data_IF_251020426992
#
_entry.id   IF_251020426992
#
_cell.length_a   1.000
_cell.length_b   1.000
_cell.length_c   1.000
_cell.angle_alpha   90.00
_cell.angle_beta   90.00
_cell.angle_gamma   90.00
#
_symmetry.space_group_name_H-M   'P 1'
#
loop_
_entity.id
_entity.type
_entity.pdbx_description
1 polymer ?
#
# COMPACT_ATOMS: atom_id res chain seq x y z
N UNK A 1 21.84 -0.55 7.13
CA UNK A 1 22.33 0.18 8.88
C UNK A 1 22.62 -1.07 9.50
N UNK A 2 22.03 -2.10 9.59
CA UNK A 2 22.85 -3.32 10.59
C UNK A 2 23.88 -3.75 10.53
N UNK A 3 24.85 -3.80 9.09
CA UNK A 3 25.89 -3.86 8.80
C UNK A 3 26.84 -3.16 9.56
N UNK A 4 26.78 -1.66 8.75
CA UNK A 4 27.52 -0.48 9.45
C UNK A 4 27.06 -0.77 11.02
N UNK A 5 26.24 -0.94 11.41
CA UNK A 5 26.28 -0.85 13.03
C UNK A 5 26.88 -2.53 14.00
N UNK A 6 27.10 -3.36 13.15
CA UNK A 6 27.78 -4.47 13.34
C UNK A 6 29.30 -4.00 13.17
N UNK A 7 29.97 -3.28 12.47
CA UNK A 7 30.94 -2.81 12.73
C UNK A 7 31.07 -1.80 13.48
N UNK A 8 30.48 -1.16 14.15
CA UNK A 8 30.87 -0.23 14.91
C UNK A 8 30.55 -0.98 16.43
N UNK A 9 29.60 -2.14 16.55
CA UNK A 9 30.10 -3.10 17.88
C UNK A 9 31.28 -4.01 17.92
N UNK A 10 31.75 -4.33 16.19
CA UNK A 10 32.92 -5.36 16.72
C UNK A 10 34.10 -4.05 17.18
N UNK A 11 33.60 -2.45 16.87
CA UNK A 11 35.16 -1.92 17.62
C UNK A 11 35.00 -1.47 19.03
N UNK A 12 33.67 -1.06 19.31
CA UNK A 12 33.75 -1.05 20.57
C UNK A 12 33.30 -2.09 21.34
N UNK A 13 33.18 -3.66 20.89
CA UNK A 13 33.00 -4.65 22.07
C UNK A 13 31.63 -4.81 21.80
N UNK A 14 30.80 -5.77 23.05
CA UNK A 14 29.82 -5.78 24.06
C UNK A 14 29.72 -4.63 24.48
N UNK A 15 28.16 -3.94 24.69
CA UNK A 15 27.90 -3.09 26.11
C UNK A 15 26.50 -3.19 26.26
N UNK A 16 25.66 -3.23 27.61
CA UNK A 16 25.09 -3.59 27.81
C UNK A 16 23.58 -2.68 28.10
N UNK A 17 23.96 -1.18 27.82
CA UNK A 17 23.17 -0.06 28.41
C UNK A 17 23.66 1.17 27.68
N UNK A 18 23.03 2.34 27.68
CA UNK A 18 23.71 3.81 26.66
C UNK A 18 24.62 4.58 27.38
N UNK A 19 24.73 3.97 29.20
CA UNK A 19 25.57 4.87 29.59
C UNK A 19 27.79 4.17 29.19
N UNK A 20 27.19 2.66 29.24
CA UNK A 20 28.38 2.28 28.83
C UNK A 20 28.68 2.44 27.11
N UNK A 21 28.04 2.16 26.51
CA UNK A 21 27.92 2.76 24.78
C UNK A 21 28.68 3.79 25.05
N UNK A 22 28.35 5.41 25.76
CA UNK A 22 29.30 6.40 25.70
C UNK A 22 30.24 6.01 26.41
N UNK A 23 30.45 5.68 27.38
CA UNK A 23 31.91 5.66 27.63
C UNK A 23 32.99 4.88 26.91
N UNK A 24 32.71 3.56 26.02
CA UNK A 24 33.14 3.45 25.19
C UNK A 24 33.54 4.18 24.12
N UNK A 25 32.35 4.90 23.58
CA UNK A 25 32.52 5.70 22.28
C UNK A 25 33.45 6.89 23.20
N UNK A 26 33.81 7.59 24.07
CA UNK A 26 34.74 8.51 24.68
C UNK A 26 35.92 7.71 24.55
N UNK A 27 35.88 6.29 25.25
CA UNK A 27 37.25 6.01 25.00
C UNK A 27 38.00 5.69 23.90
N UNK A 28 37.14 5.10 22.98
CA UNK A 28 37.20 5.04 21.77
C UNK A 28 38.62 5.89 20.58
N UNK A 29 37.42 7.55 20.71
CA UNK A 29 37.80 8.82 20.73
C UNK A 29 39.24 9.26 20.90
N UNK A 30 39.72 8.40 22.25
CA UNK A 30 40.90 9.04 22.96
C UNK A 30 42.19 8.59 22.46
N UNK A 31 42.07 7.35 21.48
CA UNK A 31 42.83 7.00 20.75
C UNK A 31 43.05 6.74 19.88
N UNK A 32 41.89 7.08 18.63
CA UNK A 32 41.45 6.72 17.31
C UNK A 32 40.71 7.87 16.81
N UNK A 33 41.42 8.06 15.83
CA UNK A 33 40.73 9.85 15.09
C UNK A 33 39.02 9.51 14.49
N UNK A 34 38.39 9.76 14.87
CA UNK A 34 37.12 9.61 14.16
C UNK A 34 36.57 9.12 13.12
N UNK A 35 36.32 8.06 13.15
CA UNK A 35 36.12 7.57 11.88
C UNK A 35 34.56 6.97 11.74
N UNK A 36 34.47 6.69 9.56
CA UNK A 36 33.02 6.91 8.99
C UNK A 36 33.09 5.18 8.91
N UNK A 37 31.73 4.50 9.59
CA UNK A 37 31.57 2.98 9.31
C UNK A 37 30.02 3.46 8.21
N UNK A 38 30.39 2.75 6.95
CA UNK A 38 29.76 2.91 6.20
C UNK A 38 29.08 1.73 5.42
N UNK A 39 28.43 1.08 5.00
CA UNK A 39 27.88 -0.04 4.53
C UNK A 39 26.67 0.34 2.85
N UNK A 40 27.15 -0.26 2.22
CA UNK A 40 26.21 0.00 0.62
C UNK A 40 25.40 -1.63 0.70
N UNK A 41 23.92 -1.36 0.46
CA UNK A 41 23.59 -2.64 0.45
C UNK A 41 23.37 -3.14 -1.07
N UNK A 42 23.43 -4.65 -0.99
CA UNK A 42 23.73 -5.09 -2.10
C UNK A 42 22.49 -6.17 -2.31
N UNK A 43 21.93 -6.30 -3.15
CA UNK A 43 20.78 -7.32 -3.38
C UNK A 43 21.52 -8.59 -3.79
N UNK A 44 20.23 -9.61 -2.95
CA UNK A 44 21.21 -11.20 -3.36
C UNK A 44 21.46 -11.28 -4.66
N UNK A 45 22.34 -12.05 -4.93
CA UNK A 45 22.64 -12.66 -6.59
C UNK A 45 21.47 -13.44 -7.17
N UNK A 46 21.11 -13.65 -7.91
CA UNK A 46 20.27 -14.74 -8.58
C UNK A 46 18.99 -14.27 -9.08
N UNK A 47 18.95 -12.88 -8.77
CA UNK A 47 17.59 -11.87 -9.46
C UNK A 47 17.96 -10.94 -10.88
N UNK A 48 17.75 -11.98 -11.83
CA UNK A 48 18.39 -11.17 -13.45
C UNK A 48 17.36 -11.28 -13.81
N UNK A 49 16.51 -10.36 -14.51
CA UNK A 49 15.41 -10.29 -15.47
C UNK A 49 16.09 -9.93 -16.73
N UNK A 50 15.79 -10.43 -17.83
CA UNK A 50 16.32 -9.98 -19.08
C UNK A 50 15.12 -9.63 -20.11
N UNK A 51 15.61 -8.25 -20.15
CA UNK A 51 13.90 -7.91 -21.03
C UNK A 51 13.96 -8.06 -22.22
N UNK A 52 15.25 -9.21 -23.08
CA UNK A 52 15.18 -9.35 -24.45
C UNK A 52 14.59 -10.51 -24.72
N UNK A 53 14.57 -11.08 -23.64
CA UNK A 53 13.90 -12.71 -23.76
C UNK A 53 13.00 -12.95 -22.47
N UNK A 54 12.34 -11.44 -22.09
CA UNK A 54 11.22 -11.87 -20.98
C UNK A 54 11.36 -13.04 -20.04
N UNK A 55 12.74 -13.25 -20.18
CA UNK A 55 13.24 -14.53 -18.44
C UNK A 55 13.90 -13.68 -17.62
N UNK A 56 13.47 -14.81 -16.90
CA UNK A 56 14.48 -14.96 -15.19
C UNK A 56 13.81 -13.96 -14.41
N UNK A 57 14.50 -13.95 -12.87
CA UNK A 57 13.24 -13.45 -11.82
C UNK A 57 13.50 -11.94 -11.55
N UNK A 58 12.85 -11.10 -11.97
CA UNK A 58 12.56 -10.07 -11.50
C UNK A 58 12.38 -9.60 -10.16
N UNK A 59 11.94 -10.01 -9.58
CA UNK A 59 11.77 -9.56 -8.05
C UNK A 59 11.96 -10.57 -7.13
N UNK A 60 12.81 -10.23 -6.23
CA UNK A 60 13.12 -10.98 -5.06
C UNK A 60 12.35 -11.57 -3.74
N UNK A 61 11.41 -11.01 -3.72
CA UNK A 61 10.19 -11.71 -3.05
C UNK A 61 8.65 -11.33 -3.45
N UNK A 62 7.93 -11.54 -3.19
CA UNK A 62 6.17 -11.23 -3.06
C UNK A 62 5.61 -11.52 -2.05
N UNK A 63 4.31 -9.91 -1.89
CA UNK A 63 3.56 -9.77 -0.77
C UNK A 63 2.41 -10.41 -1.63
N UNK A 64 1.04 -10.60 -0.86
CA UNK A 64 0.27 -10.85 -1.15
C UNK A 64 -0.95 -10.33 -0.41
N UNK A 65 -1.94 -10.14 -0.48
CA UNK A 65 -3.44 -9.50 -0.02
C UNK A 65 -4.45 -9.94 -0.20
N UNK A 66 -5.25 -10.47 0.53
CA UNK A 66 -6.78 -10.43 0.11
C UNK A 66 -7.82 -9.65 0.55
N UNK A 67 -9.02 -9.28 -0.14
CA UNK A 67 -9.89 -7.77 0.13
C UNK A 67 -11.22 -8.77 0.27
N UNK A 68 -11.93 -8.36 1.78
CA UNK A 68 -13.07 -8.47 1.56
C UNK A 68 -14.44 -6.75 1.86
N UNK A 69 -15.25 -6.45 1.03
CA UNK A 69 -15.66 -5.01 0.92
C UNK A 69 -17.12 -5.61 1.57
N UNK A 70 -17.71 -4.56 2.05
CA UNK A 70 -19.22 -4.64 2.73
C UNK A 70 -19.52 -2.96 2.25
N UNK A 71 -20.27 -3.04 1.02
CA UNK A 71 -21.23 -1.82 0.54
C UNK A 71 -22.49 -2.05 0.69
N UNK A 72 -22.86 -0.44 0.84
CA UNK A 72 -24.69 0.06 0.23
C UNK A 72 -24.37 1.04 -1.09
N UNK A 73 -25.75 0.95 -2.06
CA UNK A 73 -25.74 1.75 -2.82
C UNK A 73 -27.01 2.44 -2.65
N UNK A 74 -27.24 3.93 -2.67
CA UNK A 74 -28.45 4.21 -2.51
C UNK A 74 -28.88 4.00 -3.91
N UNK A 75 -30.75 3.54 -4.19
CA UNK A 75 -30.74 3.68 -5.45
C UNK A 75 -31.27 4.84 -5.81
N UNK A 76 -31.78 5.86 -4.93
CA UNK A 76 -32.26 6.95 -5.43
C UNK A 76 -31.00 8.09 -5.90
N UNK A 77 -29.50 8.22 -5.36
CA UNK A 77 -29.21 8.92 -5.82
C UNK A 77 -27.58 8.43 -6.42
N UNK A 78 -27.47 6.86 -6.19
CA UNK A 78 -26.34 6.09 -6.79
C UNK A 78 -25.13 6.51 -6.34
N UNK A 79 -24.82 6.88 -4.82
CA UNK A 79 -23.59 7.03 -3.78
C UNK A 79 -23.74 5.72 -3.45
N UNK A 80 -22.33 5.17 -3.44
CA UNK A 80 -21.75 4.16 -3.18
C UNK A 80 -21.29 4.32 -1.44
N UNK A 81 -21.26 3.78 -0.59
CA UNK A 81 -21.02 3.81 0.69
C UNK A 81 -20.22 2.82 1.08
N UNK A 82 -19.11 2.36 1.71
CA UNK A 82 -18.67 1.69 2.08
C UNK A 82 -18.82 1.63 3.69
N UNK A 83 -19.17 0.11 3.68
CA UNK A 83 -19.50 0.45 5.34
C UNK A 83 -18.06 -0.40 5.98
N UNK A 84 -17.65 -1.96 5.73
CA UNK A 84 -16.57 -2.05 5.87
C UNK A 84 -15.58 -2.54 4.99
N UNK A 85 -14.14 -2.55 4.90
CA UNK A 85 -13.14 -3.26 4.86
C UNK A 85 -12.25 -4.20 5.43
N UNK A 86 -12.01 -5.79 5.25
CA UNK A 86 -11.55 -6.57 5.83
C UNK A 86 -10.57 -6.46 4.78
N UNK A 87 -8.92 -6.51 5.14
CA UNK A 87 -8.06 -6.62 4.68
C UNK A 87 -6.60 -7.72 5.08
N UNK A 88 -6.57 -8.77 4.32
CA UNK A 88 -5.63 -9.73 4.91
C UNK A 88 -4.18 -9.89 4.17
N UNK A 89 -3.33 -9.55 4.34
CA UNK A 89 -1.87 -9.59 3.71
C UNK A 89 -0.56 -10.40 4.57
N UNK A 90 -0.02 -10.75 3.81
CA UNK A 90 1.09 -11.34 3.83
C UNK A 90 2.43 -10.32 3.27
N UNK A 91 2.65 -9.82 4.65
CA UNK A 91 3.94 -8.89 4.18
C UNK A 91 5.40 -9.33 5.37
N UNK A 92 5.56 -10.70 5.11
CA UNK A 92 6.50 -11.92 6.30
C UNK A 92 6.32 -10.77 7.54
N UNK A 93 7.78 -10.46 8.19
CA UNK A 93 7.51 -10.07 9.39
C UNK A 93 7.24 -8.79 9.75
N UNK A 94 6.53 -8.60 10.24
CA UNK A 94 5.29 -7.27 10.83
C UNK A 94 6.79 -6.59 11.76
N UNK A 95 7.63 -5.76 11.21
CA UNK A 95 8.59 -4.97 12.56
C UNK A 95 7.77 -4.07 12.77
N UNK A 96 6.73 -3.48 12.65
CA UNK A 96 6.75 -2.42 13.13
C UNK A 96 5.15 -1.89 13.07
N UNK A 97 4.14 -2.02 14.08
CA UNK A 97 3.22 -2.51 14.06
C UNK A 97 2.12 -1.50 13.53
N UNK A 98 2.47 -0.34 14.20
CA UNK A 98 1.92 1.21 13.70
C UNK A 98 1.93 2.15 12.67
N UNK A 99 3.28 1.72 12.00
CA UNK A 99 3.39 2.08 10.77
C UNK A 99 2.89 1.24 9.52
N UNK A 100 2.97 0.12 9.69
CA UNK A 100 2.26 -0.64 8.64
C UNK A 100 0.87 -0.66 8.89
N UNK A 101 0.41 -0.30 10.38
CA UNK A 101 -1.42 -0.56 10.15
C UNK A 101 -1.76 1.24 9.51
N UNK A 102 -1.05 1.78 9.57
CA UNK A 102 -0.74 3.64 8.86
C UNK A 102 -0.56 3.49 7.75
N UNK A 103 0.27 2.71 6.92
CA UNK A 103 0.35 2.89 5.78
C UNK A 103 -0.60 2.07 5.36
N UNK A 104 -0.93 1.20 5.59
CA UNK A 104 -2.08 -0.18 4.90
C UNK A 104 -3.59 0.82 5.18
N UNK A 105 -3.87 1.52 6.10
CA UNK A 105 -5.17 2.38 6.17
C UNK A 105 -5.17 3.64 5.23
N UNK A 106 -4.21 4.28 5.21
CA UNK A 106 -3.63 5.02 4.14
C UNK A 106 -4.15 4.57 2.68
N UNK A 107 -3.14 3.46 2.79
CA UNK A 107 -3.25 3.48 0.97
C UNK A 107 -5.09 2.52 0.74
N UNK A 108 -5.79 2.09 1.92
CA UNK A 108 -7.32 1.57 1.78
C UNK A 108 -7.71 2.59 1.38
N UNK A 109 -7.41 3.88 2.07
CA UNK A 109 -8.28 5.32 1.86
C UNK A 109 -8.34 5.86 0.52
N UNK A 110 -6.69 5.89 -0.02
CA UNK A 110 -6.58 6.15 -1.00
C UNK A 110 -6.72 5.20 -2.56
N UNK A 111 -7.08 4.36 -2.27
CA UNK A 111 -7.81 3.22 -3.14
C UNK A 111 -9.50 3.52 -3.43
N UNK A 112 -9.93 3.62 -2.49
CA UNK A 112 -11.75 4.37 -1.87
C UNK A 112 -11.78 5.45 -2.68
N UNK A 113 -10.77 6.06 -2.48
CA UNK A 113 -10.52 7.59 -3.57
C UNK A 113 -10.43 7.44 -5.02
N UNK A 114 -9.27 6.73 -5.16
CA UNK A 114 -9.21 6.02 -6.69
C UNK A 114 -10.78 5.46 -7.09
N UNK A 115 -11.47 4.81 -6.32
CA UNK A 115 -12.61 4.04 -6.96
C UNK A 115 -13.35 4.60 -7.07
N UNK A 116 -13.71 5.24 -6.23
CA UNK A 116 -15.17 6.43 -5.93
C UNK A 116 -15.08 8.00 -6.54
N UNK A 117 -14.19 8.43 -6.19
CA UNK A 117 -13.99 9.87 -6.14
C UNK A 117 -12.96 10.49 -7.29
N UNK A 118 -11.98 9.64 -7.07
CA UNK A 118 -10.77 10.78 -7.50
C UNK A 118 -10.48 10.83 -9.42
N UNK A 119 -11.32 11.47 -9.63
CA UNK A 119 -11.79 11.65 -11.64
C UNK A 119 -11.10 12.73 -11.83
N UNK A 120 -9.83 12.63 -12.70
CA UNK A 120 -8.97 13.50 -13.41
C UNK A 120 -9.50 14.02 -14.83
N UNK A 121 -10.13 15.03 -14.72
CA UNK A 121 -10.96 15.02 -15.72
C UNK A 121 -9.74 16.57 -16.93
N UNK A 122 -9.73 15.63 -18.14
CA UNK A 122 -8.43 16.39 -19.32
C UNK A 122 -9.00 16.89 -20.26
N UNK A 123 -8.78 17.76 -20.87
CA UNK A 123 -9.24 18.04 -22.54
C UNK A 123 -8.00 18.83 -23.16
N UNK A 124 -8.14 19.45 -24.61
CA UNK A 124 -7.16 19.85 -25.15
C UNK A 124 -6.28 21.04 -24.66
N UNK A 125 -7.52 21.54 -23.57
CA UNK A 125 -6.62 22.69 -22.98
C UNK A 125 -6.02 22.33 -21.45
N UNK A 126 -5.99 21.10 -21.18
CA UNK A 126 -5.66 20.73 -19.92
C UNK A 126 -6.32 19.85 -19.21
N UNK A 127 -5.99 19.69 -17.58
CA UNK A 127 -6.65 19.72 -16.45
C UNK A 127 -7.60 20.63 -16.20
N UNK A 128 -8.93 19.95 -15.94
CA UNK A 128 -10.04 20.70 -16.09
C UNK A 128 -10.80 20.99 -14.34
N UNK A 129 -10.52 20.14 -13.91
CA UNK A 129 -10.69 20.38 -12.17
C UNK A 129 -9.57 20.38 -11.62
N UNK A 130 -8.68 21.26 -11.29
CA UNK A 130 -7.48 21.73 -10.84
C UNK A 130 -7.51 21.88 -9.72
N UNK A 131 -8.66 22.00 -8.74
CA UNK A 131 -8.71 22.44 -7.59
C UNK A 131 -9.53 21.20 -6.27
N UNK A 132 -9.23 21.53 -4.94
CA UNK A 132 -9.66 20.69 -4.68
C UNK A 132 -11.35 20.13 -4.21
N UNK A 133 -11.68 21.64 -4.60
CA UNK A 133 -13.35 22.05 -4.81
C UNK A 133 -14.13 21.13 -6.17
N UNK A 134 -13.34 21.00 -7.40
CA UNK A 134 -13.69 19.97 -8.14
C UNK A 134 -12.95 18.24 -8.27
N UNK A 135 -11.67 18.54 -7.95
CA UNK A 135 -11.05 17.17 -7.47
C UNK A 135 -11.18 16.94 -6.61
N UNK A 136 -12.49 15.33 -6.52
CA UNK A 136 -12.55 15.46 -4.78
C UNK A 136 -11.40 14.28 -3.98
N UNK A 137 -11.06 14.52 -2.98
CA UNK A 137 -10.31 13.62 -2.01
C UNK A 137 -11.24 12.98 -1.06
N UNK A 138 -11.14 11.40 -0.50
CA UNK A 138 -11.67 11.02 0.68
C UNK A 138 -11.18 12.26 1.99
N UNK A 139 -12.35 12.41 2.92
CA UNK A 139 -12.66 12.96 3.69
C UNK A 139 -12.75 12.07 5.08
N UNK A 140 -13.09 12.34 6.12
CA UNK A 140 -13.10 11.95 7.24
C UNK A 140 -14.61 11.11 7.04
N UNK A 141 -15.45 11.42 6.58
CA UNK A 141 -17.07 11.11 6.31
C UNK A 141 -16.44 9.59 5.62
N UNK A 142 -15.39 9.62 4.52
CA UNK A 142 -15.96 8.13 3.69
C UNK A 142 -14.93 6.98 4.27
N UNK A 143 -14.46 7.49 5.60
CA UNK A 143 -13.67 6.31 6.43
C UNK A 143 -14.65 4.89 6.76
N UNK A 144 -14.55 4.14 6.14
CA UNK A 144 -15.36 2.86 7.02
C UNK A 144 -14.78 2.21 7.91
N UNK A 145 -15.60 1.18 8.51
CA UNK A 145 -14.65 0.14 9.18
C UNK A 145 -13.63 -0.29 8.78
N UNK A 146 -12.48 -0.21 9.27
CA UNK A 146 -11.04 -1.34 8.32
C UNK A 146 -10.26 -1.84 9.23
N UNK A 147 -10.65 -3.28 9.26
CA UNK A 147 -10.26 -4.82 9.69
C UNK A 147 -8.62 -5.06 9.09
N UNK A 148 -7.57 -5.00 9.81
CA UNK A 148 -6.37 -5.83 9.17
C UNK A 148 -6.20 -6.54 9.88
N UNK A 149 -5.62 -8.26 9.10
CA UNK A 149 -4.88 -9.35 9.76
C UNK A 149 -3.96 -9.66 9.12
N UNK A 150 -2.73 -10.24 9.87
CA UNK A 150 -1.52 -10.25 9.36
C UNK A 150 -1.09 -11.77 8.99
N UNK A 151 -0.64 -12.28 7.85
CA UNK A 151 -0.10 -13.48 7.94
C UNK A 151 1.38 -13.45 8.03
N UNK A 152 1.56 -14.77 9.33
CA UNK A 152 3.48 -14.45 9.86
C UNK A 152 4.10 -15.52 8.61
N UNK A 153 4.46 -15.17 7.49
CA UNK A 153 5.26 -15.55 6.48
C UNK A 153 6.76 -15.69 6.12
N UNK A 154 7.68 -15.07 7.13
CA UNK A 154 8.96 -14.67 6.88
C UNK A 154 9.73 -14.84 5.48
N UNK A 155 9.86 -13.73 5.13
CA UNK A 155 10.89 -13.40 3.84
C UNK A 155 12.24 -14.08 3.89
N UNK A 156 12.54 -14.78 3.12
CA UNK A 156 14.02 -15.42 3.42
C UNK A 156 15.20 -14.03 2.72
N UNK A 157 14.97 -13.20 1.87
CA UNK A 157 15.26 -12.14 1.24
C UNK A 157 15.22 -10.56 2.03
N UNK A 158 14.11 -10.44 2.76
CA UNK A 158 13.92 -9.28 3.38
C UNK A 158 14.70 -9.24 4.91
N UNK A 159 14.77 -8.11 5.19
CA UNK A 159 15.35 -7.44 6.64
C UNK A 159 14.43 -7.74 7.37
N UNK A 160 15.02 -8.90 8.53
CA UNK A 160 14.02 -9.56 9.52
C UNK A 160 12.92 -10.09 8.81
N UNK A 161 13.19 -10.62 7.92
CA UNK A 161 12.46 -11.77 7.48
C UNK A 161 11.03 -10.56 6.86
N UNK A 162 10.91 -9.30 6.73
CA UNK A 162 10.00 -8.29 6.02
C UNK A 162 9.69 -8.31 4.76
N UNK A 163 8.87 -7.68 4.12
CA UNK A 163 8.18 -7.76 2.92
C UNK A 163 7.89 -6.39 2.62
N UNK A 164 7.54 -5.74 1.30
CA UNK A 164 6.71 -4.45 1.35
C UNK A 164 5.88 -4.42 1.29
N UNK A 165 5.23 -3.45 1.71
CA UNK A 165 3.59 -3.23 2.08
C UNK A 165 2.82 -1.59 1.71
N UNK A 166 3.85 -1.11 0.73
CA UNK A 166 3.46 0.20 0.33
C UNK A 166 2.45 0.41 -0.70
N UNK A 167 2.14 -0.63 -1.50
CA UNK A 167 1.45 -0.60 -2.38
C UNK A 167 0.44 -1.32 -2.72
N UNK A 168 0.67 -2.11 -1.80
CA UNK A 168 -0.84 -3.38 -1.48
C UNK A 168 -2.28 -3.03 -1.64
N UNK A 169 -2.82 -2.10 -1.00
CA UNK A 169 -3.62 -1.65 -1.10
C UNK A 169 -4.63 -1.01 -1.84
N UNK A 170 -3.90 -0.66 -2.93
CA UNK A 170 -4.33 0.13 -4.27
C UNK A 170 -4.07 -1.05 -5.36
N UNK A 171 -3.89 -1.99 -5.01
CA UNK A 171 -3.80 -2.85 -6.25
C UNK A 171 -4.99 -3.86 -5.99
N UNK A 172 -5.26 -4.07 -5.39
CA UNK A 172 -6.33 -5.06 -4.69
C UNK A 172 -8.27 -4.97 -4.71
N UNK A 173 -7.77 -3.41 -4.04
CA UNK A 173 -9.20 -2.98 -3.38
C UNK A 173 -10.23 -2.42 -4.56
N UNK A 174 -9.73 -1.67 -5.43
CA UNK A 174 -10.46 -1.39 -6.76
C UNK A 174 -11.08 -2.16 -7.15
N UNK A 175 -10.45 -3.08 -7.57
CA UNK A 175 -11.68 -4.22 -8.52
C UNK A 175 -12.67 -5.05 -7.24
N UNK A 176 -12.35 -5.38 -6.01
CA UNK A 176 -12.94 -5.74 -4.90
C UNK A 176 -13.89 -4.69 -4.88
N UNK A 177 -14.18 -3.74 -4.78
CA UNK A 177 -15.00 -2.23 -5.04
C UNK A 177 -16.02 -2.28 -5.48
N UNK A 178 -15.48 -2.61 -6.87
CA UNK A 178 -16.00 -2.72 -7.95
C UNK A 178 -16.47 -3.96 -8.57
N UNK A 179 -16.54 -4.74 -7.72
CA UNK A 179 -17.44 -5.85 -8.30
C UNK A 179 -18.59 -6.08 -7.10
N UNK A 180 -18.25 -5.53 -5.76
CA UNK A 180 -19.42 -5.45 -5.04
C UNK A 180 -20.69 -4.38 -5.16
N UNK A 181 -19.66 -3.49 -5.83
CA UNK A 181 -20.74 -2.31 -6.84
C UNK A 181 -21.66 -3.25 -7.40
N UNK A 182 -21.58 -4.23 -8.39
CA UNK A 182 -21.60 -4.78 -9.53
C UNK A 182 -22.66 -5.65 -8.76
N UNK A 183 -22.38 -6.39 -7.76
CA UNK A 183 -23.28 -7.57 -6.89
C UNK A 183 -24.66 -7.00 -6.54
N UNK A 184 -24.15 -5.21 -5.82
CA UNK A 184 -25.15 -4.83 -5.44
C UNK A 184 -26.08 -3.98 -6.21
N UNK A 185 -25.71 -3.93 -7.55
CA UNK A 185 -26.40 -3.01 -9.13
C UNK A 185 -27.24 -3.82 -9.77
N UNK A 186 -26.40 -4.88 -10.13
CA UNK A 186 -26.70 -6.09 -11.14
C UNK A 186 -25.93 -5.20 -12.34
N UNK A 187 -25.58 -4.29 -12.42
CA UNK A 187 -24.28 -4.17 -13.47
C UNK A 187 -23.09 -3.85 -13.47
N UNK A 188 -22.37 -3.95 -14.29
CA UNK A 188 -20.53 -4.21 -14.60
C UNK A 188 -20.29 -2.79 -14.94
N UNK A 189 -19.68 -1.92 -13.93
CA UNK A 189 -19.12 -0.80 -14.01
C UNK A 189 -17.72 -1.14 -14.49
N UNK A 190 -17.12 -0.70 -15.57
CA UNK A 190 -15.78 -1.02 -15.97
C UNK A 190 -14.46 0.18 -16.45
N UNK A 191 -15.09 1.30 -15.78
CA UNK A 191 -13.90 2.56 -15.86
C UNK A 191 -14.44 2.91 -14.04
N UNK A 192 -13.01 3.18 -13.50
CA UNK A 192 -12.90 3.93 -12.63
C UNK A 192 -13.05 5.36 -12.65
N UNK A 193 -13.44 6.71 -11.58
CA UNK A 193 -13.92 5.97 -10.51
C UNK A 193 -15.62 5.45 -11.28
N UNK A 194 -15.95 4.68 -10.05
CA UNK A 194 -17.54 4.00 -9.95
C UNK A 194 -17.76 5.80 -9.33
N UNK A 195 -18.58 6.69 -10.35
CA UNK A 195 -19.55 7.80 -10.15
C UNK A 195 -21.09 7.36 -10.07
N UNK A 196 -21.50 7.79 -8.99
CA UNK A 196 -23.08 7.87 -9.21
C UNK A 196 -24.28 7.82 -10.88
N UNK A 197 -23.50 8.61 -12.01
CA UNK A 197 -23.55 8.70 -13.13
C UNK A 197 -23.50 7.34 -13.95
N UNK A 198 -22.47 6.63 -13.58
CA UNK A 198 -21.77 5.73 -14.56
C UNK A 198 -22.56 4.77 -14.19
N UNK A 199 -23.31 4.80 -12.68
CA UNK A 199 -24.04 3.34 -12.00
C UNK A 199 -25.81 3.66 -12.48
N UNK A 200 -26.58 4.92 -12.67
CA UNK A 200 -27.16 5.20 -13.48
C UNK A 200 -27.01 4.77 -14.93
N UNK A 201 -26.48 5.15 -15.47
CA UNK A 201 -26.36 4.87 -16.73
C UNK A 201 -26.03 3.54 -17.59
N UNK A 202 -25.14 2.55 -16.57
CA UNK A 202 -25.10 0.99 -16.36
C UNK A 202 -26.67 0.51 -16.96
N UNK A 203 -27.50 1.43 -15.74
CA UNK A 203 -29.28 0.04 -15.17
C UNK A 203 -29.88 0.96 -16.71
N UNK A 204 -29.58 2.37 -16.83
CA UNK A 204 -30.83 2.59 -18.22
C UNK A 204 -30.40 1.92 -19.45
N UNK A 205 -29.06 1.68 -19.31
CA UNK A 205 -28.40 1.30 -20.60
C UNK A 205 -28.90 -0.63 -20.24
N UNK A 206 -28.83 -1.40 -19.37
CA UNK A 206 -29.11 -2.98 -19.43
C UNK A 206 -30.70 -2.71 -19.11
N UNK A 207 -31.56 -1.50 -19.28
CA UNK A 207 -33.33 -1.74 -19.19
C UNK A 207 -33.61 -1.48 -20.78
N UNK A 208 -32.91 -0.77 -21.36
CA UNK A 208 -32.82 -0.95 -23.27
C UNK A 208 -33.00 -2.00 -23.43
N UNK A 209 -32.20 -3.27 -23.26
CA UNK A 209 -31.24 -4.08 -24.24
C UNK A 209 -32.81 -5.44 -23.33
N UNK A 210 -33.27 -4.69 -22.40
CA UNK A 210 -34.63 -6.07 -21.96
C UNK A 210 -35.51 -5.39 -22.39
N UNK A 211 -35.80 -4.51 -22.89
CA UNK A 211 -37.44 -3.99 -23.67
C UNK A 211 -37.17 -4.20 -24.96
#
# INVERSE_FOLDING_TARGET
MRRAAEQVKQVLGKYNNGDEFKLKVQNYFRTNQPGVFYQQYQSPSGHRWDDASYQGNAYSDYSWAGYLVWLTVDLICYAVHIEKVLMICDIGKLINKPLVEGQLIGGIVQAIGFSLMENSVMNFQGIQNNSFSDYLLPTIKDLPEIELDFVDNPSPYGPFGAKGVGELPLDGLPPAIANAVTDAVGVRIKSLPITPEKILSGLESENKNKA
#
